data_IF_413401592008
#
_entry.id   IF_413401592008
#
_cell.length_a   1.000
_cell.length_b   1.000
_cell.length_c   1.000
_cell.angle_alpha   90.00
_cell.angle_beta   90.00
_cell.angle_gamma   90.00
#
_symmetry.space_group_name_H-M   'P 1'
#
loop_
_entity.id
_entity.type
_entity.pdbx_description
1 polymer ?
#
# COMPACT_ATOMS: atom_id res chain seq x y z
N UNK A 1 -33.83 -1.51 -11.61
CA UNK A 1 -32.52 -1.66 -10.84
C UNK A 1 -31.52 -1.43 -11.00
N UNK A 2 -30.99 0.03 -10.40
CA UNK A 2 -29.31 -0.18 -10.82
C UNK A 2 -28.29 -0.90 -9.76
N UNK A 3 -27.91 -1.70 -10.26
CA UNK A 3 -26.88 -2.58 -9.05
C UNK A 3 -26.30 -1.58 -8.65
N UNK A 4 -26.35 -1.54 -7.04
CA UNK A 4 -25.42 -0.53 -6.24
C UNK A 4 -23.89 -1.05 -6.57
N UNK A 5 -23.05 -0.01 -6.95
CA UNK A 5 -21.26 -0.59 -7.22
C UNK A 5 -20.76 0.02 -5.91
N UNK A 6 -19.94 -1.54 -5.84
CA UNK A 6 -19.43 -1.53 -4.59
C UNK A 6 -17.69 -1.00 -4.67
N UNK A 7 -17.13 0.09 -4.42
CA UNK A 7 -15.93 0.61 -4.37
C UNK A 7 -15.36 0.51 -3.25
N UNK A 8 -14.41 0.00 -3.02
CA UNK A 8 -13.17 -0.45 -2.53
C UNK A 8 -12.05 1.05 -2.58
N UNK A 9 -11.69 1.92 -1.79
CA UNK A 9 -10.04 2.81 -1.54
C UNK A 9 -9.90 2.40 -0.98
N UNK A 10 -8.20 1.39 -1.04
CA UNK A 10 -7.37 1.71 0.14
C UNK A 10 -6.03 2.09 -0.78
N UNK A 11 -5.36 2.04 1.12
CA UNK A 11 -4.06 2.53 0.84
C UNK A 11 -3.21 1.96 1.86
N UNK A 12 -1.19 2.08 1.49
CA UNK A 12 -0.66 1.63 2.62
C UNK A 12 -0.07 3.04 3.43
N UNK A 13 -1.34 4.55 3.93
CA UNK A 13 -0.92 5.06 4.49
C UNK A 13 -0.59 4.85 5.93
N UNK A 14 -1.32 3.82 6.55
CA UNK A 14 -0.83 3.53 7.79
C UNK A 14 0.38 2.39 8.04
N UNK A 15 0.65 2.52 7.26
CA UNK A 15 1.98 1.35 7.21
C UNK A 15 3.53 2.29 8.24
N UNK A 16 3.11 3.45 7.26
CA UNK A 16 4.65 4.84 7.37
C UNK A 16 3.81 5.91 7.77
N UNK A 17 3.69 6.42 9.12
CA UNK A 17 2.78 7.54 9.33
C UNK A 17 3.46 8.89 8.92
N UNK A 18 4.15 8.70 7.89
CA UNK A 18 5.09 10.30 7.47
C UNK A 18 4.25 11.23 7.10
N UNK A 19 4.75 12.31 7.55
CA UNK A 19 3.55 13.82 6.94
C UNK A 19 3.40 14.25 5.80
N UNK A 20 4.60 13.15 4.80
CA UNK A 20 4.03 13.30 3.69
C UNK A 20 3.05 12.61 2.92
N UNK A 21 2.56 11.49 3.43
CA UNK A 21 1.97 10.88 3.42
C UNK A 21 0.48 11.24 3.98
N UNK A 22 0.53 12.06 4.34
CA UNK A 22 -1.14 12.89 4.71
C UNK A 22 -2.02 13.54 3.41
N UNK A 23 -1.56 13.62 2.34
CA UNK A 23 -1.92 13.56 0.57
C UNK A 23 -2.85 12.30 0.69
N UNK A 24 -2.09 11.40 0.79
CA UNK A 24 -3.15 10.00 0.26
C UNK A 24 -4.43 9.75 1.34
N UNK A 25 -3.92 10.25 2.79
CA UNK A 25 -4.75 9.96 3.92
C UNK A 25 -6.04 11.00 3.51
N UNK A 26 -5.89 11.88 3.16
CA UNK A 26 -7.09 13.36 2.56
C UNK A 26 -7.79 12.41 1.99
N UNK A 27 -6.70 12.13 0.82
CA UNK A 27 -7.74 11.80 -0.96
C UNK A 27 -8.24 11.17 -0.35
N UNK A 28 -8.09 9.69 0.19
CA UNK A 28 -8.72 8.49 0.74
C UNK A 28 -10.00 8.97 1.38
N UNK A 29 -9.73 9.78 2.34
CA UNK A 29 -10.89 9.64 3.43
C UNK A 29 -12.41 10.42 2.43
N UNK A 30 -11.72 11.62 1.97
CA UNK A 30 -12.58 12.37 1.15
C UNK A 30 -13.56 11.63 -0.16
N UNK A 31 -12.41 10.73 -0.36
CA UNK A 31 -13.18 10.05 -1.87
C UNK A 31 -14.32 8.77 -1.27
N UNK A 32 -13.71 8.54 0.13
CA UNK A 32 -14.30 7.19 0.64
C UNK A 32 -16.15 8.03 0.97
N UNK A 33 -15.80 9.35 1.79
CA UNK A 33 -17.05 9.79 2.36
C UNK A 33 -18.03 10.23 1.03
N UNK A 34 -17.43 10.91 -0.24
CA UNK A 34 -18.37 11.62 -1.25
C UNK A 34 -18.69 10.25 -1.65
N UNK A 35 -18.53 9.03 -1.93
CA UNK A 35 -18.98 8.05 -3.36
C UNK A 35 -19.50 6.87 -2.11
N UNK A 36 -19.21 6.64 -0.90
CA UNK A 36 -20.05 5.77 0.37
C UNK A 36 -19.20 4.47 -0.12
N UNK A 37 -17.56 4.48 -0.65
CA UNK A 37 -16.95 3.34 -0.81
C UNK A 37 -16.34 3.19 0.57
N UNK A 38 -16.27 1.70 1.10
CA UNK A 38 -15.23 1.10 1.45
C UNK A 38 -13.87 1.43 1.50
N UNK A 39 -13.50 2.19 2.42
CA UNK A 39 -12.25 2.50 3.42
C UNK A 39 -11.20 1.25 3.51
N UNK A 40 -9.94 0.99 2.94
CA UNK A 40 -9.23 0.19 3.81
C UNK A 40 -7.84 0.53 4.11
N UNK A 41 -7.11 0.90 5.27
CA UNK A 41 -5.43 1.49 5.19
C UNK A 41 -5.41 0.32 6.18
N UNK A 42 -4.55 -0.66 6.21
CA UNK A 42 -3.83 -1.69 7.37
C UNK A 42 -2.88 -0.99 7.71
N UNK A 43 -2.64 -1.29 9.00
CA UNK A 43 -1.32 -1.09 9.95
C UNK A 43 -0.29 -1.90 9.61
N UNK A 44 0.85 -1.19 10.06
CA UNK A 44 2.47 -1.76 9.52
C UNK A 44 2.39 -3.33 10.42
N UNK A 45 2.66 -4.15 10.04
CA UNK A 45 3.81 -5.13 10.58
C UNK A 45 4.45 -5.01 11.90
N UNK A 46 4.02 -5.91 13.05
CA UNK A 46 4.53 -5.99 14.05
C UNK A 46 5.88 -5.05 14.20
N UNK A 47 7.04 -5.63 13.50
CA UNK A 47 8.22 -5.38 13.00
C UNK A 47 8.73 -4.33 12.64
N UNK A 48 7.70 -3.49 12.10
CA UNK A 48 8.33 -2.47 11.24
C UNK A 48 7.28 -1.20 11.66
N UNK A 49 6.44 -1.21 12.69
CA UNK A 49 5.94 -0.10 13.02
C UNK A 49 6.86 1.05 13.47
N UNK A 50 6.61 1.99 13.32
CA UNK A 50 7.17 3.28 13.85
C UNK A 50 6.90 3.46 15.29
N UNK A 51 8.20 3.67 15.88
CA UNK A 51 8.07 3.59 17.20
C UNK A 51 8.70 4.86 17.65
N UNK A 52 9.04 5.33 19.34
CA UNK A 52 9.90 6.15 19.97
C UNK A 52 11.37 6.04 19.27
N UNK A 53 12.44 6.79 19.36
CA UNK A 53 13.50 6.72 18.73
C UNK A 53 14.61 5.99 20.04
N UNK A 54 14.61 4.80 19.74
CA UNK A 54 15.18 3.51 20.12
C UNK A 54 15.94 2.81 19.84
N UNK A 55 16.84 1.90 20.64
CA UNK A 55 17.93 1.08 20.39
C UNK A 55 17.12 -0.12 19.62
N UNK A 56 16.09 -0.42 19.81
CA UNK A 56 15.16 -1.74 19.09
C UNK A 56 14.80 -1.11 17.84
N UNK A 57 13.95 0.42 18.21
CA UNK A 57 14.15 1.12 16.53
C UNK A 57 14.77 1.22 15.68
N UNK A 58 16.19 1.42 16.00
CA UNK A 58 17.45 1.41 14.99
C UNK A 58 17.80 -0.03 14.49
N UNK A 59 17.91 -0.74 15.41
CA UNK A 59 18.17 -2.51 14.97
C UNK A 59 16.82 -2.98 14.03
N UNK A 60 15.54 -2.79 14.51
CA UNK A 60 14.66 -3.17 13.45
C UNK A 60 14.80 -2.46 11.86
N UNK A 61 15.12 -1.15 11.77
CA UNK A 61 15.39 -0.24 10.39
C UNK A 61 16.68 -0.29 10.50
N UNK A 62 17.31 -0.92 11.14
CA UNK A 62 18.80 -2.13 9.70
C UNK A 62 18.68 -3.07 9.49
N UNK A 63 17.88 -3.97 10.14
CA UNK A 63 17.41 -5.14 9.51
C UNK A 63 16.47 -5.09 8.11
N UNK A 64 15.76 -4.19 8.30
CA UNK A 64 14.57 -3.32 7.16
C UNK A 64 15.43 -3.27 5.77
N UNK A 65 16.61 -2.58 6.10
CA UNK A 65 17.34 -1.95 5.49
C UNK A 65 18.23 -3.50 4.48
N UNK A 66 18.38 -4.38 5.22
CA UNK A 66 19.62 -5.09 5.24
C UNK A 66 18.76 -5.88 3.94
N UNK A 67 17.42 -6.16 4.44
CA UNK A 67 16.51 -7.47 4.16
C UNK A 67 16.46 -6.60 2.38
N UNK A 68 15.40 -5.55 2.44
CA UNK A 68 15.43 -4.61 1.57
C UNK A 68 16.16 -4.94 0.68
N UNK A 69 17.48 -4.34 0.35
CA UNK A 69 19.28 -4.59 -0.14
C UNK A 69 19.01 -5.73 -0.66
N UNK A 70 19.01 -7.14 -0.11
CA UNK A 70 19.17 -7.98 0.00
C UNK A 70 18.24 -8.59 -1.26
N UNK A 71 16.58 -8.07 -0.99
CA UNK A 71 15.46 -8.58 -1.82
C UNK A 71 15.78 -7.81 -3.62
N UNK A 72 16.39 -6.39 -3.29
CA UNK A 72 16.65 -5.61 -4.52
C UNK A 72 17.55 -6.50 -5.03
N UNK A 73 18.79 -7.15 -4.54
CA UNK A 73 20.10 -7.90 -5.60
C UNK A 73 19.37 -9.13 -5.84
N UNK A 74 18.14 -9.29 -5.71
CA UNK A 74 17.59 -10.73 -6.30
C UNK A 74 16.09 -10.38 -7.18
N UNK A 75 16.44 -8.91 -7.53
CA UNK A 75 15.35 -8.58 -8.24
C UNK A 75 13.51 -8.44 -7.68
N UNK A 76 13.40 -8.26 -6.44
CA UNK A 76 12.39 -8.87 -6.13
C UNK A 76 12.23 -7.35 -5.44
N UNK A 77 10.81 -6.62 -5.41
CA UNK A 77 10.11 -5.88 -4.09
C UNK A 77 10.59 -5.96 -3.22
N UNK A 78 10.57 -4.53 -2.66
CA UNK A 78 10.72 -4.39 -1.20
C UNK A 78 10.38 -5.30 -0.22
N UNK A 79 10.93 -5.38 0.95
CA UNK A 79 9.38 -6.04 1.50
C UNK A 79 8.59 -6.04 2.01
N UNK A 80 7.44 -6.04 1.78
CA UNK A 80 6.25 -5.43 2.74
C UNK A 80 5.99 -5.13 3.56
N UNK A 81 5.65 -3.76 4.33
CA UNK A 81 5.36 -3.38 5.51
C UNK A 81 3.87 -3.12 6.16
N UNK A 82 3.19 -3.34 5.22
CA UNK A 82 1.77 -3.74 5.91
C UNK A 82 1.52 -4.88 6.10
N UNK A 83 0.25 -5.46 6.95
CA UNK A 83 -0.42 -6.56 7.32
C UNK A 83 -0.68 -7.23 5.95
N UNK A 84 -0.62 -8.36 6.28
CA UNK A 84 -1.77 -9.16 5.42
C UNK A 84 -2.99 -8.80 5.80
N UNK A 85 -3.98 -8.30 5.09
CA UNK A 85 -5.58 -8.28 5.21
C UNK A 85 -6.32 -8.81 4.11
N UNK A 86 -7.15 -10.14 4.32
CA UNK A 86 -7.96 -10.85 3.77
C UNK A 86 -9.05 -9.93 3.43
N UNK A 87 -9.76 -9.70 1.89
CA UNK A 87 -11.24 -9.01 1.44
C UNK A 87 -11.96 -10.11 1.78
N UNK A 88 -12.74 -9.55 2.62
CA UNK A 88 -14.13 -10.82 2.91
C UNK A 88 -15.36 -10.30 2.34
N UNK A 89 -15.32 -9.47 1.16
CA UNK A 89 -16.22 -8.67 0.08
C UNK A 89 -15.73 -8.62 -1.73
N UNK A 90 -16.40 -9.02 -2.06
CA UNK A 90 -16.29 -8.41 -3.83
C UNK A 90 -16.96 -7.27 -3.92
N UNK A 91 -15.52 -6.57 -4.98
CA UNK A 91 -15.70 -5.03 -5.14
C UNK A 91 -15.86 -5.02 -6.38
N UNK A 92 -16.70 -4.29 -7.52
CA UNK A 92 -16.52 -3.34 -8.46
C UNK A 92 -15.20 -2.51 -9.33
N UNK A 93 -14.79 -2.34 -8.27
CA UNK A 93 -13.73 -1.04 -8.43
C UNK A 93 -12.58 -1.34 -7.10
N UNK A 94 -11.17 -1.84 -7.22
CA UNK A 94 -10.02 -1.45 -6.18
C UNK A 94 -9.00 -0.14 -6.62
N UNK A 95 -9.33 1.27 -5.81
CA UNK A 95 -8.78 2.00 -6.14
C UNK A 95 -7.92 2.21 -5.05
N UNK A 96 -6.61 1.51 -5.65
CA UNK A 96 -5.61 1.59 -4.31
C UNK A 96 -4.08 2.75 -4.52
N UNK A 97 -4.24 3.55 -3.35
CA UNK A 97 -3.78 4.69 -2.84
C UNK A 97 -2.04 4.48 -2.92
N UNK A 98 -1.06 4.98 -3.25
CA UNK A 98 -0.01 5.51 -2.54
C UNK A 98 1.30 6.26 -2.84
N UNK A 99 1.92 6.21 -1.67
CA UNK A 99 2.78 7.65 -2.19
C UNK A 99 3.77 7.89 -3.06
N UNK A 100 4.32 6.47 -3.31
CA UNK A 100 5.74 6.10 -4.17
C UNK A 100 4.94 5.15 -4.77
N UNK A 101 6.13 4.62 -6.00
CA UNK A 101 5.78 3.58 -6.95
C UNK A 101 6.49 2.11 -5.98
N UNK A 102 7.68 2.43 -4.82
CA UNK A 102 7.28 1.31 -4.49
C UNK A 102 6.07 0.52 -3.54
N UNK A 103 4.91 1.24 -3.30
CA UNK A 103 4.10 1.04 -2.70
C UNK A 103 3.23 0.50 -3.17
N UNK A 104 3.30 0.03 -4.95
CA UNK A 104 2.51 -0.60 -5.43
C UNK A 104 2.70 -2.46 -4.88
N UNK A 105 3.71 -2.70 -4.17
CA UNK A 105 4.14 -4.28 -4.04
C UNK A 105 3.68 -4.80 -2.61
N UNK A 106 2.83 -3.74 -2.17
CA UNK A 106 2.20 -3.59 -0.49
C UNK A 106 0.66 -3.88 -0.98
N UNK A 107 0.46 -4.29 -2.01
CA UNK A 107 -1.58 -4.48 -2.64
C UNK A 107 -1.44 -5.68 -2.32
N UNK A 108 -0.21 -6.79 -2.76
CA UNK A 108 -0.42 -8.02 -2.27
C UNK A 108 -0.43 -8.48 -0.69
N UNK A 109 -0.37 -7.40 -0.23
CA UNK A 109 -1.20 -7.54 1.65
C UNK A 109 -2.48 -7.77 1.38
N UNK A 110 -3.42 -7.03 0.59
CA UNK A 110 -4.82 -7.32 0.42
C UNK A 110 -5.29 -8.68 0.01
N UNK A 111 -5.44 -9.71 0.44
CA UNK A 111 -5.39 -11.21 0.58
C UNK A 111 -6.74 -11.17 -0.26
N UNK A 112 -6.87 -11.51 -2.00
CA UNK A 112 -8.09 -11.34 -2.53
C UNK A 112 -8.21 -11.09 -3.30
N UNK A 113 -7.00 -10.02 -3.47
CA UNK A 113 -7.59 -8.24 -4.20
C UNK A 113 -7.58 -8.67 -6.16
N UNK A 114 -7.05 -9.72 -6.43
CA UNK A 114 -7.13 -10.42 -8.03
C UNK A 114 -8.20 -10.79 -8.17
N UNK A 115 -8.96 -11.68 -7.54
CA UNK A 115 -10.06 -12.23 -7.77
C UNK A 115 -11.20 -11.52 -7.02
N UNK A 116 -11.44 -11.08 -6.11
CA UNK A 116 -12.70 -10.43 -5.83
C UNK A 116 -13.06 -8.80 -5.93
N UNK A 117 -11.58 -8.20 -6.61
CA UNK A 117 -11.80 -7.15 -7.30
C UNK A 117 -11.87 -7.21 -8.69
N UNK A 118 -12.86 -6.49 -9.61
CA UNK A 118 -12.93 -6.33 -10.94
C UNK A 118 -12.54 -5.47 -11.69
N UNK A 119 -12.22 -4.28 -11.56
CA UNK A 119 -11.56 -3.46 -11.90
C UNK A 119 -10.59 -2.74 -10.58
N UNK A 120 -9.57 -2.71 -11.65
CA UNK A 120 -7.97 -2.70 -10.31
C UNK A 120 -7.43 -1.49 -11.00
N UNK A 121 -7.64 0.10 -10.15
CA UNK A 121 -6.45 0.81 -10.32
C UNK A 121 -5.55 1.10 -9.16
N UNK A 122 -4.29 1.72 -9.72
CA UNK A 122 -3.56 2.04 -8.74
C UNK A 122 -3.27 4.06 -9.24
N UNK A 123 -3.48 4.42 -7.96
CA UNK A 123 -2.91 5.77 -8.26
C UNK A 123 -1.39 6.00 -7.17
N UNK A 124 -0.44 6.11 -8.13
CA UNK A 124 0.78 6.55 -7.28
C UNK A 124 1.10 7.83 -7.09
N UNK A 125 0.75 8.78 -6.13
CA UNK A 125 1.06 10.29 -6.30
C UNK A 125 2.41 10.90 -6.88
N UNK A 126 3.51 10.58 -6.24
CA UNK A 126 4.80 11.16 -6.46
C UNK A 126 5.66 9.74 -7.14
N UNK A 127 6.11 10.02 -8.00
CA UNK A 127 7.33 8.88 -8.78
C UNK A 127 8.71 9.79 -10.00
N UNK A 128 9.50 9.11 -9.90
CA UNK A 128 10.62 9.45 -10.89
C UNK A 128 10.80 8.70 -12.21
N UNK A 129 11.08 8.72 -13.60
CA UNK A 129 11.34 7.97 -14.07
C UNK A 129 12.18 7.00 -14.40
N UNK A 130 12.99 7.58 -13.43
CA UNK A 130 14.37 6.40 -13.31
C UNK A 130 13.93 5.30 -12.51
N UNK A 131 12.75 5.46 -11.47
CA UNK A 131 12.66 4.69 -10.20
C UNK A 131 11.26 3.58 -11.16
N UNK A 132 10.49 4.13 -12.21
CA UNK A 132 9.60 3.75 -12.93
C UNK A 132 10.13 2.62 -13.44
N UNK A 133 11.20 3.15 -14.51
CA UNK A 133 11.95 1.99 -15.02
C UNK A 133 12.37 0.77 -14.44
N UNK A 134 12.72 1.43 -13.29
CA UNK A 134 13.82 0.33 -11.93
C UNK A 134 12.41 -0.39 -11.64
N UNK A 135 11.21 -0.20 -11.18
CA UNK A 135 10.09 -1.07 -10.76
C UNK A 135 8.98 -1.48 -11.45
N UNK A 136 9.09 -1.44 -12.51
CA UNK A 136 8.50 -2.15 -13.71
C UNK A 136 7.88 -3.25 -13.62
N UNK A 137 8.65 -4.30 -12.73
CA UNK A 137 8.29 -5.35 -12.40
C UNK A 137 7.06 -5.51 -11.11
N UNK A 138 6.92 -4.15 -10.62
CA UNK A 138 5.81 -3.89 -9.49
C UNK A 138 4.42 -3.29 -10.39
N UNK A 139 4.50 -2.78 -11.42
CA UNK A 139 3.73 -2.62 -12.33
C UNK A 139 2.26 -3.27 -13.40
N UNK A 140 2.94 -4.81 -12.69
CA UNK A 140 2.02 -5.92 -13.11
C UNK A 140 1.36 -6.47 -12.84
#
# INVERSE_FOLDING_TARGET
>A
MVQERRVLVASNYNTLKYPFSAQAYEFCSVVAACEGADLLAPEATPAFRAGPASNAYLAQEIVRRGITRLRAGLGRPAAPTMQPTPLTRDYDLLFWVCQFEAGLAEVERLEGWRERCRTKVAFVVETWSTLMARNAANLR
#
